data_IF_555758166033
#
_entry.id   IF_555758166033
#
_cell.length_a   1.000
_cell.length_b   1.000
_cell.length_c   1.000
_cell.angle_alpha   90.00
_cell.angle_beta   90.00
_cell.angle_gamma   90.00
#
_symmetry.space_group_name_H-M   'P 1'
#
loop_
_entity.id
_entity.type
_entity.pdbx_description
1 polymer ?
#
# COMPACT_ATOMS: atom_id res chain seq x y z
N UNK A 1 -6.42 33.03 36.45
CA UNK A 1 -5.44 32.15 36.02
C UNK A 1 -6.38 30.84 34.83
N UNK A 2 -5.94 31.45 33.86
CA UNK A 2 -7.09 30.24 32.53
C UNK A 2 -5.96 29.07 32.56
N UNK A 3 -6.63 28.12 32.54
CA UNK A 3 -6.14 26.67 32.26
C UNK A 3 -7.03 25.99 30.77
N UNK A 4 -6.17 26.29 29.97
CA UNK A 4 -6.38 26.24 28.51
C UNK A 4 -6.33 24.70 28.28
N UNK A 5 -7.66 24.15 28.21
CA UNK A 5 -7.56 22.59 28.02
C UNK A 5 -6.94 22.71 26.54
N UNK A 6 -5.76 22.39 26.36
CA UNK A 6 -5.33 22.16 25.40
C UNK A 6 -5.78 20.34 24.90
N UNK A 7 -6.82 20.46 24.08
CA UNK A 7 -7.43 19.34 23.45
C UNK A 7 -6.10 19.33 22.52
N UNK A 8 -5.14 18.42 22.58
CA UNK A 8 -4.05 18.00 21.37
C UNK A 8 -4.92 17.20 20.68
N UNK A 9 -4.89 17.27 19.15
CA UNK A 9 -5.36 17.34 18.34
C UNK A 9 -4.36 15.52 18.10
N UNK A 10 -4.19 14.84 18.51
CA UNK A 10 -3.16 13.89 18.13
C UNK A 10 -3.33 13.93 16.41
N UNK A 11 -2.48 14.15 16.07
CA UNK A 11 -2.00 13.70 14.55
C UNK A 11 -1.77 12.44 14.45
N UNK A 12 -3.26 11.80 13.64
CA UNK A 12 -3.20 10.46 13.65
C UNK A 12 -1.60 9.99 12.33
N UNK A 13 -0.80 9.21 13.67
CA UNK A 13 0.50 9.01 13.39
C UNK A 13 0.81 8.48 11.51
N UNK A 14 1.75 8.38 10.44
CA UNK A 14 1.27 7.41 9.90
C UNK A 14 2.49 6.50 9.89
N UNK A 15 2.31 5.16 10.05
CA UNK A 15 3.94 4.36 9.62
C UNK A 15 4.08 3.81 8.12
N UNK A 16 5.04 4.42 7.80
CA UNK A 16 5.35 3.80 5.96
C UNK A 16 6.02 2.41 6.09
N UNK A 17 5.40 1.77 5.17
CA UNK A 17 5.75 0.34 4.86
C UNK A 17 6.46 0.35 3.24
N UNK A 18 7.53 1.14 3.27
CA UNK A 18 8.40 1.07 1.76
C UNK A 18 8.77 0.18 1.29
N UNK A 19 8.81 -0.05 0.14
CA UNK A 19 9.38 -0.81 -0.54
C UNK A 19 11.17 -0.51 -1.45
N UNK A 20 12.17 -0.45 -1.07
CA UNK A 20 13.27 -0.12 -1.43
C UNK A 20 13.74 -0.88 -2.80
N UNK A 21 14.00 0.23 -3.53
CA UNK A 21 14.67 -0.05 -4.93
C UNK A 21 16.30 1.04 -5.15
N UNK A 22 17.38 0.46 -4.81
CA UNK A 22 18.72 1.11 -5.24
C UNK A 22 19.01 0.20 -6.54
N UNK A 23 19.55 1.41 -7.15
CA UNK A 23 20.24 0.90 -8.56
C UNK A 23 21.47 1.86 -8.71
N UNK A 24 22.14 1.23 -9.43
CA UNK A 24 23.45 1.94 -10.09
C UNK A 24 23.57 1.61 -11.59
N UNK A 25 24.17 2.86 -12.38
CA UNK A 25 24.07 2.89 -14.18
C UNK A 25 25.55 2.67 -14.26
N UNK A 26 26.09 2.02 -14.93
CA UNK A 26 27.67 2.04 -15.43
C UNK A 26 27.05 2.65 -16.98
N UNK A 27 28.39 3.28 -17.89
CA UNK A 27 27.92 3.84 -19.15
C UNK A 27 29.74 3.16 -19.85
N UNK A 28 29.71 2.54 -21.20
CA UNK A 28 30.84 2.58 -21.63
C UNK A 28 30.40 3.04 -23.16
N UNK A 29 31.39 3.68 -23.55
CA UNK A 29 31.42 4.38 -24.92
C UNK A 29 32.44 3.39 -25.58
N UNK A 30 32.25 3.18 -26.64
CA UNK A 30 32.58 2.20 -28.06
C UNK A 30 32.70 3.45 -29.15
N UNK A 31 32.18 4.32 -29.69
CA UNK A 31 32.04 5.44 -30.85
C UNK A 31 31.01 6.74 -30.19
N UNK A 32 31.94 7.86 -30.87
CA UNK A 32 30.59 8.62 -30.23
C UNK A 32 30.15 9.52 -31.44
N UNK A 33 30.63 9.02 -32.68
CA UNK A 33 30.03 9.40 -34.37
C UNK A 33 28.59 9.40 -34.36
N UNK A 34 27.52 9.08 -33.54
CA UNK A 34 26.38 9.76 -33.79
C UNK A 34 25.74 9.91 -32.60
N UNK A 35 26.28 10.78 -31.76
CA UNK A 35 26.07 11.18 -30.72
C UNK A 35 25.60 12.66 -30.50
N UNK A 36 25.03 13.11 -29.71
CA UNK A 36 23.96 14.44 -29.88
C UNK A 36 24.02 15.05 -28.10
N UNK A 37 24.06 16.40 -28.39
CA UNK A 37 23.94 16.73 -26.83
C UNK A 37 22.82 16.52 -26.32
N UNK A 38 22.07 16.44 -26.73
CA UNK A 38 20.00 16.25 -26.61
C UNK A 38 19.84 14.65 -26.14
N UNK A 39 20.89 14.00 -26.57
CA UNK A 39 20.31 12.58 -26.59
C UNK A 39 20.79 12.26 -25.20
N UNK A 40 19.33 11.23 -24.67
CA UNK A 40 18.89 10.65 -23.48
C UNK A 40 18.86 9.30 -23.47
N UNK A 41 18.88 8.20 -22.43
CA UNK A 41 18.44 7.03 -22.29
C UNK A 41 17.46 6.36 -21.62
N UNK A 42 16.41 6.65 -21.69
CA UNK A 42 15.40 6.18 -20.70
C UNK A 42 15.13 4.71 -20.71
N UNK A 43 15.19 4.12 -19.02
CA UNK A 43 14.64 2.86 -18.71
C UNK A 43 13.55 2.71 -17.87
N UNK A 44 12.61 2.16 -18.54
CA UNK A 44 11.40 2.27 -17.89
C UNK A 44 11.06 0.97 -17.49
N UNK A 45 11.08 0.59 -16.38
CA UNK A 45 10.57 -1.07 -15.97
C UNK A 45 9.39 -0.65 -15.25
N UNK A 46 7.72 -1.78 -15.59
CA UNK A 46 6.87 -1.59 -15.03
C UNK A 46 6.60 -3.13 -14.53
N UNK A 47 5.82 -2.90 -13.18
CA UNK A 47 5.56 -4.47 -12.20
C UNK A 47 4.16 -4.45 -12.57
N UNK A 48 3.74 -5.33 -12.98
CA UNK A 48 2.29 -5.84 -12.61
C UNK A 48 2.23 -6.42 -10.83
N UNK A 49 1.18 -5.55 -10.40
CA UNK A 49 1.39 -6.08 -8.83
C UNK A 49 0.86 -7.35 -9.20
N UNK A 50 -0.26 -7.33 -9.99
CA UNK A 50 -1.05 -9.08 -9.76
C UNK A 50 -0.41 -10.16 -10.10
N UNK A 51 0.60 -9.87 -11.00
CA UNK A 51 1.24 -11.42 -11.79
C UNK A 51 2.92 -11.59 -10.95
N UNK A 52 3.45 -10.65 -10.83
CA UNK A 52 4.82 -9.77 -10.31
C UNK A 52 5.43 -10.00 -11.68
N UNK A 53 4.74 -9.69 -12.99
CA UNK A 53 5.39 -9.61 -14.36
C UNK A 53 6.18 -8.25 -14.27
N UNK A 54 6.90 -8.58 -15.66
CA UNK A 54 7.87 -6.94 -15.50
C UNK A 54 7.94 -6.88 -17.53
N UNK A 55 7.34 -5.54 -17.68
CA UNK A 55 7.01 -4.77 -18.30
C UNK A 55 8.22 -3.98 -18.61
N UNK A 56 9.16 -4.19 -19.81
CA UNK A 56 10.75 -3.40 -20.08
C UNK A 56 10.79 -2.98 -21.26
N UNK A 57 11.09 -1.95 -21.27
CA UNK A 57 11.17 -0.22 -21.88
C UNK A 57 12.37 0.50 -22.11
N UNK A 58 13.21 0.09 -23.24
CA UNK A 58 14.71 1.07 -23.62
C UNK A 58 14.64 1.65 -24.73
N UNK A 59 14.83 3.24 -23.72
CA UNK A 59 14.19 4.20 -25.17
C UNK A 59 16.11 5.14 -25.46
N UNK A 60 16.42 5.01 -26.51
CA UNK A 60 17.75 5.64 -26.89
C UNK A 60 16.99 6.67 -27.51
N UNK A 61 16.84 8.19 -26.62
CA UNK A 61 16.72 8.97 -27.87
C UNK A 61 17.49 9.59 -28.23
N UNK A 62 17.67 9.34 -29.86
CA UNK A 62 18.53 10.38 -30.61
C UNK A 62 18.13 9.90 -32.15
N UNK A 63 17.84 11.70 -32.07
CA UNK A 63 17.26 11.77 -34.32
C UNK A 63 18.35 11.79 -35.11
N UNK A 64 19.58 11.37 -34.86
CA UNK A 64 20.43 11.69 -35.51
C UNK A 64 19.86 10.85 -37.15
N UNK A 65 20.11 11.58 -38.23
CA UNK A 65 20.10 10.96 -39.76
C UNK A 65 20.81 9.71 -39.89
N UNK A 66 21.95 9.74 -39.53
CA UNK A 66 23.05 9.07 -39.40
C UNK A 66 22.60 7.66 -38.87
N UNK A 67 22.09 7.76 -37.61
CA UNK A 67 21.23 6.25 -37.34
C UNK A 67 20.77 5.41 -38.42
N UNK A 68 21.24 4.53 -38.39
CA UNK A 68 20.74 3.09 -39.93
C UNK A 68 20.40 1.75 -39.38
N UNK A 69 19.68 1.55 -39.60
CA UNK A 69 19.40 0.06 -38.67
C UNK A 69 19.30 -0.70 -37.25
N UNK A 70 19.14 0.33 -36.49
CA UNK A 70 19.81 0.18 -35.55
C UNK A 70 19.68 -0.79 -34.37
N UNK A 71 19.77 -1.42 -34.05
CA UNK A 71 20.00 -2.94 -32.99
C UNK A 71 20.10 -2.96 -31.32
N UNK A 72 20.50 -3.76 -30.87
CA UNK A 72 20.14 -3.52 -29.54
C UNK A 72 20.42 -4.83 -29.28
N UNK A 73 21.78 -5.04 -28.16
CA UNK A 73 22.19 -6.39 -27.46
C UNK A 73 21.55 -6.19 -26.51
N UNK A 74 20.92 -7.28 -25.53
CA UNK A 74 19.89 -6.62 -24.56
C UNK A 74 20.05 -8.48 -23.67
N UNK A 75 20.75 -8.27 -22.27
CA UNK A 75 20.80 -9.36 -21.41
C UNK A 75 19.96 -8.89 -20.08
N UNK A 76 19.58 -9.79 -19.29
CA UNK A 76 18.66 -9.72 -17.97
C UNK A 76 19.26 -10.66 -16.99
N UNK A 77 20.15 -10.49 -16.15
CA UNK A 77 20.54 -11.20 -15.41
C UNK A 77 21.56 -11.88 -16.44
N UNK A 78 22.58 -11.74 -16.90
CA UNK A 78 23.21 -12.44 -17.95
C UNK A 78 23.44 -13.13 -18.95
N UNK A 79 21.25 -13.03 -19.22
CA UNK A 79 20.70 -13.93 -20.54
C UNK A 79 20.18 -13.12 -21.07
N UNK A 80 20.50 -13.76 -22.26
CA UNK A 80 20.02 -12.83 -23.60
C UNK A 80 18.62 -12.82 -23.60
N UNK A 81 17.94 -11.32 -24.08
CA UNK A 81 16.75 -11.11 -24.13
C UNK A 81 16.59 -10.43 -25.42
N UNK A 82 15.68 -10.68 -26.66
CA UNK A 82 15.08 -10.38 -27.31
C UNK A 82 14.33 -9.27 -26.85
N UNK A 83 13.95 -7.88 -27.46
CA UNK A 83 13.40 -6.57 -27.63
C UNK A 83 12.98 -6.58 -29.18
N UNK A 84 11.29 -5.93 -28.86
CA UNK A 84 10.78 -5.39 -30.02
C UNK A 84 11.01 -4.10 -30.47
N UNK A 85 11.44 -3.84 -31.35
CA UNK A 85 11.87 -2.37 -32.07
C UNK A 85 10.94 -1.38 -32.73
N UNK A 86 10.71 -0.57 -32.63
CA UNK A 86 10.10 0.79 -33.36
C UNK A 86 11.02 1.80 -33.07
N UNK A 87 10.75 3.23 -33.86
CA UNK A 87 11.04 4.31 -33.89
C UNK A 87 9.70 5.25 -34.00
N UNK A 88 10.09 6.15 -32.86
CA UNK A 88 8.77 7.06 -32.60
C UNK A 88 9.32 8.09 -32.74
N UNK A 89 8.47 9.06 -33.70
CA UNK A 89 9.05 11.00 -33.68
C UNK A 89 8.95 11.38 -33.01
N UNK A 90 8.71 11.26 -31.42
CA UNK A 90 8.69 11.55 -30.19
C UNK A 90 9.58 11.01 -28.91
N UNK A 91 10.32 9.93 -29.23
CA UNK A 91 10.56 9.44 -28.24
C UNK A 91 11.94 8.84 -29.13
N UNK A 92 12.10 8.26 -30.32
CA UNK A 92 13.31 7.58 -30.86
C UNK A 92 13.23 6.60 -31.24
N UNK A 93 14.07 5.95 -30.86
CA UNK A 93 14.57 4.25 -30.74
C UNK A 93 14.01 3.82 -29.79
N UNK A 94 12.61 2.94 -29.65
CA UNK A 94 11.95 2.40 -28.56
C UNK A 94 12.39 0.75 -28.60
N UNK A 95 12.58 -0.06 -28.03
CA UNK A 95 12.66 -1.65 -27.50
C UNK A 95 12.03 -2.01 -26.32
N UNK A 96 11.68 -2.82 -26.73
CA UNK A 96 10.55 -3.22 -25.27
C UNK A 96 10.24 -4.88 -25.68
N UNK A 97 9.84 -5.07 -24.10
CA UNK A 97 9.28 -6.86 -23.84
C UNK A 97 8.43 -6.61 -23.07
N UNK A 98 7.32 -7.81 -22.90
CA UNK A 98 7.00 -8.74 -21.88
C UNK A 98 7.93 -9.21 -21.22
N UNK A 99 8.85 -9.23 -20.70
CA UNK A 99 9.55 -10.17 -19.82
C UNK A 99 9.70 -11.64 -19.58
N UNK A 100 8.37 -11.79 -18.98
CA UNK A 100 7.81 -13.27 -19.15
C UNK A 100 7.29 -13.97 -20.49
N UNK A 101 7.13 -13.44 -21.52
CA UNK A 101 6.53 -13.91 -22.54
C UNK A 101 8.03 -13.95 -23.67
N UNK A 102 9.27 -13.97 -23.19
CA UNK A 102 10.59 -14.08 -23.95
C UNK A 102 10.83 -15.20 -23.68
N UNK A 103 12.17 -16.25 -24.35
CA UNK A 103 12.22 -17.05 -24.07
C UNK A 103 13.53 -17.05 -23.03
N UNK A 104 13.04 -18.42 -21.85
CA UNK A 104 13.97 -18.48 -20.88
C UNK A 104 13.89 -17.47 -19.69
N UNK A 105 12.65 -16.82 -19.78
CA UNK A 105 12.12 -15.91 -18.71
C UNK A 105 10.74 -16.16 -18.50
N UNK A 106 10.04 -17.05 -18.50
CA UNK A 106 8.72 -17.55 -18.29
C UNK A 106 8.03 -17.43 -16.83
N UNK A 107 9.27 -17.69 -15.84
CA UNK A 107 8.90 -17.36 -14.34
C UNK A 107 9.61 -16.27 -13.69
N UNK A 108 10.15 -15.65 -14.62
CA UNK A 108 11.04 -14.60 -14.13
C UNK A 108 9.86 -13.48 -13.27
N UNK A 109 10.40 -12.55 -12.25
CA UNK A 109 9.54 -11.96 -11.25
C UNK A 109 10.45 -10.48 -11.01
N UNK A 110 9.65 -9.66 -10.44
CA UNK A 110 10.64 -8.44 -10.14
C UNK A 110 11.68 -8.87 -9.07
N UNK A 111 11.28 -9.40 -8.11
CA UNK A 111 12.70 -9.78 -6.87
C UNK A 111 13.90 -10.72 -7.58
N UNK A 112 13.35 -11.05 -9.25
CA UNK A 112 14.66 -12.08 -9.60
C UNK A 112 15.59 -10.72 -10.37
N UNK A 113 15.36 -9.72 -10.11
CA UNK A 113 15.93 -9.01 -11.21
C UNK A 113 17.20 -8.01 -10.41
N UNK A 114 18.42 -8.63 -11.35
CA UNK A 114 19.77 -8.20 -10.30
C UNK A 114 20.53 -7.07 -11.22
N UNK A 115 20.66 -7.61 -12.66
CA UNK A 115 21.13 -6.65 -13.56
C UNK A 115 20.13 -6.84 -14.87
N UNK A 116 20.62 -5.64 -15.54
CA UNK A 116 20.26 -5.29 -17.57
C UNK A 116 21.65 -4.64 -17.83
N UNK A 117 21.88 -5.45 -19.07
CA UNK A 117 22.90 -4.81 -19.90
C UNK A 117 22.21 -4.37 -21.09
N UNK A 118 22.08 -3.29 -21.59
CA UNK A 118 22.05 -2.55 -22.88
C UNK A 118 22.97 -2.51 -23.78
N UNK A 119 23.44 -2.89 -25.45
CA UNK A 119 24.42 -2.53 -26.26
C UNK A 119 23.86 -1.84 -27.22
N UNK A 120 24.10 -0.65 -27.19
CA UNK A 120 23.39 -0.17 -28.64
C UNK A 120 24.23 0.02 -29.44
N UNK A 121 23.92 -0.64 -31.52
CA UNK A 121 24.59 -0.57 -32.10
C UNK A 121 23.60 0.53 -33.58
N UNK A 122 24.62 0.63 -34.71
CA UNK A 122 23.97 0.64 -35.99
C UNK A 122 24.47 0.29 -37.07
N UNK A 123 24.28 0.27 -38.20
CA UNK A 123 24.94 -0.09 -39.40
C UNK A 123 25.51 1.36 -39.88
N UNK A 124 26.59 1.22 -40.72
CA UNK A 124 27.23 2.54 -41.46
C UNK A 124 27.85 1.92 -42.62
N UNK A 125 28.06 2.83 -43.54
CA UNK A 125 28.43 2.61 -45.06
C UNK A 125 27.07 2.76 -45.95
N UNK A 126 27.62 3.16 -47.09
CA UNK A 126 26.84 3.16 -48.46
C UNK A 126 25.96 2.07 -48.23
N UNK A 127 25.90 0.82 -48.16
CA UNK A 127 25.10 -0.70 -48.34
C UNK A 127 25.28 -1.02 -46.86
N UNK A 128 25.64 -0.26 -45.65
CA UNK A 128 24.52 -0.57 -44.46
C UNK A 128 25.42 -1.70 -43.73
N UNK A 129 26.73 -1.98 -44.29
CA UNK A 129 27.49 -3.49 -44.25
C UNK A 129 28.58 -3.48 -42.84
N UNK A 130 28.58 -2.23 -42.23
CA UNK A 130 29.23 -2.19 -41.06
C UNK A 130 28.37 -2.01 -39.77
N UNK A 131 28.13 -2.96 -39.19
CA UNK A 131 27.61 -2.94 -37.85
C UNK A 131 28.83 -2.35 -36.73
N UNK A 132 28.30 -1.07 -36.52
CA UNK A 132 29.11 -0.50 -35.18
C UNK A 132 28.50 -0.63 -33.86
N UNK A 133 29.24 -1.32 -32.32
CA UNK A 133 28.63 -0.76 -31.07
C UNK A 133 29.01 0.58 -31.07
N UNK A 134 28.13 1.37 -30.36
CA UNK A 134 28.24 2.64 -30.31
C UNK A 134 28.34 2.60 -28.73
N UNK A 135 27.53 2.52 -27.59
CA UNK A 135 27.62 2.20 -26.28
C UNK A 135 26.95 1.13 -25.79
N UNK A 136 27.30 1.42 -24.31
CA UNK A 136 26.91 -0.12 -23.50
C UNK A 136 26.22 0.86 -22.20
N UNK A 137 24.99 0.39 -21.90
CA UNK A 137 24.61 0.81 -20.29
C UNK A 137 24.78 -0.64 -19.76
N UNK A 138 24.71 -0.48 -18.00
CA UNK A 138 24.86 -1.62 -17.36
C UNK A 138 24.23 -1.35 -15.79
N UNK A 139 22.75 -1.68 -16.28
CA UNK A 139 22.33 -1.44 -14.68
C UNK A 139 22.09 -3.14 -14.12
N UNK A 140 22.33 -2.07 -12.58
CA UNK A 140 22.58 -2.82 -11.00
C UNK A 140 21.42 -2.50 -10.46
N UNK A 141 20.45 -3.78 -9.73
CA UNK A 141 19.39 -3.28 -8.47
C UNK A 141 19.68 -4.29 -7.77
N UNK A 142 19.33 -3.34 -6.37
CA UNK A 142 19.40 -3.98 -4.81
C UNK A 142 17.74 -3.76 -4.49
N UNK A 143 17.02 -4.88 -4.60
CA UNK A 143 15.62 -4.85 -4.33
C UNK A 143 15.43 -5.16 -2.83
N UNK A 144 15.15 -4.23 -1.78
CA UNK A 144 15.10 -4.46 -0.81
C UNK A 144 13.67 -4.82 -0.38
N UNK A 145 13.20 -5.91 0.83
CA UNK A 145 11.91 -6.73 0.94
C UNK A 145 10.91 -5.98 2.00
N UNK A 146 9.97 -5.59 2.15
CA UNK A 146 9.12 -5.22 2.73
C UNK A 146 8.88 -6.05 3.99
N UNK A 147 9.03 -5.22 5.00
CA UNK A 147 8.56 -6.01 6.28
C UNK A 147 7.11 -6.97 6.47
N UNK A 148 6.98 -7.80 7.13
CA UNK A 148 6.02 -9.13 6.61
C UNK A 148 5.14 -8.51 7.95
N UNK A 149 5.61 -7.70 9.08
CA UNK A 149 4.83 -8.10 10.64
C UNK A 149 4.54 -6.48 10.71
N UNK A 150 3.58 -5.72 11.18
CA UNK A 150 3.00 -4.60 11.28
C UNK A 150 2.30 -4.47 12.88
N UNK A 151 2.13 -3.56 13.77
CA UNK A 151 1.64 -3.70 14.86
C UNK A 151 1.18 -2.01 14.47
N UNK A 152 0.01 -1.72 14.63
CA UNK A 152 -0.62 -0.23 14.69
C UNK A 152 -1.56 0.05 15.96
N UNK A 153 -1.84 1.04 16.18
CA UNK A 153 -3.35 1.04 17.12
C UNK A 153 -3.92 2.35 16.76
N UNK A 154 -3.28 3.05 16.94
CA UNK A 154 -4.11 4.85 16.07
C UNK A 154 -3.82 5.38 14.82
N UNK A 155 -2.49 4.42 14.65
CA UNK A 155 -1.60 4.86 13.50
C UNK A 155 -2.40 4.59 11.76
N UNK A 156 -2.38 5.21 10.92
CA UNK A 156 -2.61 4.86 9.39
C UNK A 156 -1.40 4.11 9.19
N UNK A 157 -1.65 2.46 8.64
CA UNK A 157 -0.36 1.87 7.92
C UNK A 157 -0.36 2.15 6.62
N UNK A 158 1.00 2.46 6.08
CA UNK A 158 0.64 2.86 4.61
C UNK A 158 1.35 1.73 4.19
N UNK A 159 1.09 1.04 2.94
CA UNK A 159 2.41 0.54 2.07
C UNK A 159 2.42 1.15 0.73
N UNK A 160 3.86 0.89 0.72
CA UNK A 160 4.24 1.82 -0.64
C UNK A 160 4.98 1.06 -0.95
N UNK A 161 4.27 0.39 -2.80
CA UNK A 161 4.58 -0.76 -3.27
C UNK A 161 5.32 -0.02 -4.98
N UNK A 162 6.25 -0.65 -5.18
CA UNK A 162 6.69 -0.16 -6.33
C UNK A 162 5.42 -0.44 -7.90
N UNK A 163 5.64 -0.11 -8.73
CA UNK A 163 4.36 -0.34 -9.37
C UNK A 163 5.46 0.45 -10.79
N UNK A 164 5.98 1.37 -11.29
CA UNK A 164 7.56 1.74 -12.40
C UNK A 164 8.17 2.42 -11.64
N UNK A 165 9.40 2.08 -12.42
CA UNK A 165 10.68 2.56 -12.39
C UNK A 165 10.97 3.76 -13.55
N UNK A 166 11.37 4.72 -13.87
CA UNK A 166 11.79 5.59 -14.97
C UNK A 166 13.14 6.20 -14.32
N UNK A 167 14.13 5.64 -15.16
CA UNK A 167 15.63 5.55 -14.84
C UNK A 167 16.11 6.39 -15.82
N UNK A 168 16.38 7.99 -16.30
CA UNK A 168 16.67 8.83 -17.19
C UNK A 168 18.17 9.44 -16.76
N UNK A 169 18.83 9.85 -18.61
CA UNK A 169 20.04 10.15 -18.10
C UNK A 169 20.26 11.17 -19.73
N UNK A 170 21.23 11.75 -19.37
CA UNK A 170 21.74 12.22 -21.00
C UNK A 170 23.32 11.75 -21.17
N UNK A 171 23.73 11.50 -22.32
CA UNK A 171 24.76 10.33 -22.20
C UNK A 171 25.66 11.11 -22.33
N UNK A 172 25.55 12.46 -22.78
CA UNK A 172 26.77 13.89 -22.63
C UNK A 172 27.00 14.22 -20.72
N UNK A 173 25.82 14.17 -20.15
CA UNK A 173 26.47 14.17 -18.85
C UNK A 173 27.81 14.36 -18.11
N UNK A 174 28.57 15.25 -17.80
CA UNK A 174 29.68 14.90 -16.83
C UNK A 174 29.43 14.16 -15.82
N UNK A 175 28.69 14.13 -14.92
CA UNK A 175 28.22 13.06 -13.71
C UNK A 175 26.88 12.33 -14.46
N UNK A 176 27.04 11.03 -14.62
CA UNK A 176 26.02 9.86 -15.08
C UNK A 176 25.35 9.81 -13.77
N UNK A 177 25.64 9.33 -12.83
CA UNK A 177 25.00 9.37 -11.09
C UNK A 177 24.43 10.55 -10.61
N UNK A 178 24.45 11.99 -10.85
CA UNK A 178 23.79 13.00 -10.99
C UNK A 178 22.84 13.32 -11.81
N UNK A 179 23.22 13.03 -13.00
CA UNK A 179 22.08 12.39 -14.12
C UNK A 179 20.95 12.10 -13.90
N UNK A 180 21.22 10.80 -13.65
CA UNK A 180 20.65 9.79 -13.13
C UNK A 180 19.33 9.93 -11.99
N UNK A 181 20.04 9.96 -10.90
CA UNK A 181 19.45 10.74 -9.77
C UNK A 181 18.14 12.39 -9.50
N UNK A 182 18.53 13.14 -10.44
CA UNK A 182 18.36 14.22 -10.96
C UNK A 182 16.88 13.97 -12.04
N UNK A 183 17.43 13.32 -12.94
CA UNK A 183 15.85 12.72 -13.69
C UNK A 183 15.02 11.63 -13.55
N UNK A 184 15.78 10.60 -12.91
CA UNK A 184 14.78 9.72 -12.71
C UNK A 184 13.55 9.45 -11.73
N UNK A 185 12.76 8.32 -11.85
CA UNK A 185 11.27 8.79 -10.53
C UNK A 185 10.77 7.39 -10.43
N UNK A 186 10.39 7.21 -9.47
CA UNK A 186 9.40 5.91 -9.22
C UNK A 186 7.88 6.11 -8.45
N UNK A 187 7.49 5.20 -9.85
CA UNK A 187 5.84 5.48 -9.20
C UNK A 187 5.43 4.29 -8.05
N UNK A 188 4.88 4.63 -7.16
CA UNK A 188 4.17 3.74 -6.06
C UNK A 188 2.34 3.83 -5.73
N UNK A 189 2.19 2.37 -5.73
CA UNK A 189 1.09 2.32 -5.20
C UNK A 189 0.83 2.49 -3.30
N UNK A 190 -0.06 3.14 -3.51
CA UNK A 190 -0.27 3.48 -1.66
C UNK A 190 -1.41 2.94 -1.39
N UNK A 191 -0.87 2.29 -0.39
CA UNK A 191 -2.30 1.38 0.08
C UNK A 191 -2.57 1.69 1.51
N UNK A 192 -3.31 2.51 2.06
CA UNK A 192 -3.24 3.03 3.66
C UNK A 192 -4.30 1.65 4.26
N UNK A 193 -4.43 1.54 5.42
CA UNK A 193 -5.14 1.68 5.99
C UNK A 193 -5.54 2.30 7.40
N UNK A 194 -6.61 2.31 7.27
CA UNK A 194 -6.94 3.79 9.11
C UNK A 194 -7.79 2.81 9.83
N UNK A 195 -7.05 2.12 10.93
CA UNK A 195 -7.86 1.67 11.70
C UNK A 195 -9.03 2.28 12.35
N UNK A 196 -10.62 1.43 12.29
CA UNK A 196 -11.75 2.23 12.76
C UNK A 196 -11.50 2.08 14.51
N UNK A 197 -11.93 2.82 15.22
CA UNK A 197 -12.26 2.89 16.76
C UNK A 197 -13.66 1.93 16.86
N UNK A 198 -12.91 0.65 17.67
CA UNK A 198 -14.65 -0.20 17.95
C UNK A 198 -15.27 0.76 19.05
N UNK A 199 -16.16 0.18 18.83
CA UNK A 199 -17.27 0.93 20.20
C UNK A 199 -17.93 -0.72 21.05
N UNK A 200 -17.77 -0.21 21.96
CA UNK A 200 -18.79 -1.55 22.85
C UNK A 200 -20.18 -1.29 23.09
N UNK A 201 -20.73 -2.54 22.82
CA UNK A 201 -22.14 -3.05 22.72
C UNK A 201 -22.40 -2.52 21.34
N UNK A 202 -21.85 -2.07 20.63
CA UNK A 202 -22.30 -2.41 19.19
C UNK A 202 -21.69 -3.41 18.22
N UNK A 203 -22.35 -3.77 17.22
CA UNK A 203 -21.82 -4.68 16.02
C UNK A 203 -20.82 -3.63 15.17
N UNK A 204 -19.80 -4.00 15.28
CA UNK A 204 -18.33 -2.95 14.72
C UNK A 204 -18.43 -3.83 13.21
N UNK A 205 -19.16 -2.97 11.94
CA UNK A 205 -19.40 -3.60 10.88
C UNK A 205 -17.91 -3.43 10.11
N UNK A 206 -16.88 -2.67 10.29
CA UNK A 206 -16.04 -2.06 9.63
C UNK A 206 -14.27 -2.45 10.69
N UNK A 207 -13.50 -3.02 10.37
CA UNK A 207 -11.88 -2.72 10.91
C UNK A 207 -11.19 -1.65 10.86
N UNK A 208 -10.70 -1.34 9.57
CA UNK A 208 -10.54 -0.16 8.78
C UNK A 208 -10.66 0.35 7.12
N UNK A 209 -10.78 1.55 7.14
CA UNK A 209 -10.72 2.52 6.09
C UNK A 209 -9.68 2.21 5.12
N UNK A 210 -10.14 2.30 3.72
CA UNK A 210 -8.76 1.93 3.18
C UNK A 210 -8.58 2.43 1.85
N UNK A 211 -7.80 3.41 1.85
CA UNK A 211 -7.48 4.64 0.67
C UNK A 211 -6.37 4.36 -0.17
N UNK A 212 -6.44 3.94 -1.34
CA UNK A 212 -5.45 3.63 -2.24
C UNK A 212 -5.14 4.82 -3.40
N UNK A 213 -4.38 5.29 -4.01
CA UNK A 213 -3.49 6.44 -4.61
C UNK A 213 -2.26 5.66 -5.48
N UNK A 214 -1.67 6.21 -6.55
CA UNK A 214 -0.57 6.09 -7.18
C UNK A 214 0.33 7.72 -6.82
N UNK A 215 1.37 7.76 -6.83
CA UNK A 215 2.47 8.93 -6.45
C UNK A 215 3.36 8.62 -7.54
N UNK A 216 4.21 9.26 -8.25
CA UNK A 216 5.41 9.14 -7.85
C UNK A 216 5.91 10.35 -7.69
N UNK A 217 7.48 9.32 -7.02
CA UNK A 217 8.52 10.64 -5.85
C UNK A 217 8.92 12.04 -6.62
N UNK A 218 8.63 12.08 -7.63
CA UNK A 218 9.27 13.65 -8.24
C UNK A 218 8.11 14.75 -7.99
N UNK A 219 6.27 13.90 -7.87
CA UNK A 219 5.49 14.79 -8.23
C UNK A 219 4.61 14.90 -6.96
N UNK A 220 4.12 16.26 -6.81
CA UNK A 220 3.04 16.54 -5.90
C UNK A 220 1.62 15.69 -6.22
N UNK A 221 1.57 15.62 -7.57
CA UNK A 221 0.21 15.02 -8.36
C UNK A 221 -0.49 13.40 -7.51
N UNK A 222 -1.24 13.02 -7.90
CA UNK A 222 -1.73 11.63 -6.86
C UNK A 222 -2.72 11.45 -8.20
N UNK A 223 -2.22 10.14 -8.54
CA UNK A 223 -3.51 9.38 -9.39
C UNK A 223 -4.54 8.44 -8.58
N UNK A 224 -5.63 8.65 -8.67
CA UNK A 224 -6.96 7.91 -7.81
C UNK A 224 -7.46 6.48 -9.07
N UNK A 225 -7.56 6.96 -10.31
CA UNK A 225 -7.38 6.41 -11.22
C UNK A 225 -6.62 4.62 -11.62
N UNK A 226 -6.81 3.79 -10.54
CA UNK A 226 -6.00 2.79 -10.90
C UNK A 226 -6.22 1.80 -11.87
N UNK A 227 -5.17 1.25 -12.16
CA UNK A 227 -5.23 0.60 -12.90
C UNK A 227 -5.50 -1.32 -12.54
N UNK A 228 -6.03 -2.18 -12.97
CA UNK A 228 -6.52 -3.01 -12.58
C UNK A 228 -5.31 -4.66 -12.11
N UNK A 229 -4.27 -4.20 -13.50
CA UNK A 229 -3.18 -4.60 -12.76
C UNK A 229 -2.45 -4.78 -11.28
N UNK A 230 -2.86 -3.39 -11.30
CA UNK A 230 -1.94 -2.99 -9.61
C UNK A 230 -3.20 -3.48 -8.58
N UNK A 231 -3.99 -3.49 -8.43
CA UNK A 231 -5.16 -3.68 -7.63
C UNK A 231 -6.09 -5.39 -7.12
N UNK A 232 -6.10 -5.50 -8.33
CA UNK A 232 -7.27 -6.61 -8.19
C UNK A 232 -7.28 -8.00 -7.83
N UNK A 233 -5.77 -8.09 -7.67
CA UNK A 233 -5.34 -9.39 -6.83
C UNK A 233 -4.81 -8.79 -5.34
N UNK A 234 -5.36 -7.64 -4.60
CA UNK A 234 -5.25 -7.32 -3.20
C UNK A 234 -6.18 -8.05 -2.75
N UNK A 235 -6.15 -8.61 -1.65
CA UNK A 235 -7.03 -9.18 -0.47
C UNK A 235 -6.53 -9.07 1.06
N UNK A 236 -7.56 -8.71 1.14
CA UNK A 236 -7.59 -9.14 2.94
C UNK A 236 -8.22 -10.08 3.34
N UNK A 237 -8.32 -10.97 4.78
CA UNK A 237 -8.53 -12.38 5.49
C UNK A 237 -7.80 -11.60 7.28
N UNK A 238 -8.86 -12.44 7.73
CA UNK A 238 -8.52 -12.52 9.04
C UNK A 238 -7.49 -13.73 9.01
N UNK A 239 -6.60 -13.47 10.00
CA UNK A 239 -4.88 -14.47 10.46
C UNK A 239 -4.98 -15.30 11.49
N UNK A 240 -6.37 -15.07 12.22
CA UNK A 240 -6.50 -15.59 12.93
C UNK A 240 -6.70 -15.36 14.43
N UNK A 241 -7.38 -14.53 14.78
CA UNK A 241 -7.51 -13.60 16.21
C UNK A 241 -7.53 -14.67 16.88
N UNK A 242 -6.98 -15.13 18.10
CA UNK A 242 -6.97 -15.64 19.29
C UNK A 242 -7.47 -14.58 20.45
N UNK A 243 -8.75 -14.85 21.34
CA UNK A 243 -8.90 -14.00 21.89
C UNK A 243 -9.92 -14.50 22.58
N UNK A 244 -9.74 -14.77 24.00
CA UNK A 244 -10.40 -15.94 24.41
C UNK A 244 -11.74 -15.57 25.15
N UNK A 245 -12.40 -14.20 24.30
CA UNK A 245 -13.90 -13.98 24.59
C UNK A 245 -13.69 -13.79 23.64
N UNK A 246 -13.83 -14.01 22.49
CA UNK A 246 -14.55 -14.46 21.03
C UNK A 246 -14.25 -15.60 20.34
N UNK A 247 -15.35 -16.20 20.73
CA UNK A 247 -15.46 -17.53 20.08
C UNK A 247 -16.10 -17.83 18.75
N UNK A 248 -15.27 -18.71 17.97
CA UNK A 248 -15.67 -18.83 16.36
C UNK A 248 -14.76 -18.23 15.34
N UNK A 249 -15.28 -18.27 14.36
CA UNK A 249 -14.51 -17.52 13.27
C UNK A 249 -14.11 -16.22 12.62
N UNK A 250 -13.44 -15.21 12.99
CA UNK A 250 -14.01 -13.94 11.92
C UNK A 250 -13.68 -14.17 10.73
N UNK A 251 -14.44 -13.10 10.30
CA UNK A 251 -13.99 -13.47 8.38
C UNK A 251 -13.97 -11.56 8.25
N UNK A 252 -12.95 -11.01 7.81
CA UNK A 252 -13.04 -10.39 7.24
C UNK A 252 -12.78 -10.13 6.00
N UNK A 253 -13.07 -8.99 5.03
CA UNK A 253 -12.28 -8.57 3.38
C UNK A 253 -12.48 -7.51 3.16
N UNK A 254 -11.39 -7.09 2.26
CA UNK A 254 -11.18 -5.61 1.41
C UNK A 254 -12.90 -5.59 0.51
N UNK A 255 -13.51 -4.45 1.14
CA UNK A 255 -14.59 -4.36 0.25
C UNK A 255 -14.54 -3.08 -0.84
N UNK A 256 -14.14 -3.38 -2.03
CA UNK A 256 -13.17 -2.22 -2.82
C UNK A 256 -14.32 -1.80 -4.05
N UNK A 257 -15.94 -2.10 -3.52
CA UNK A 257 -16.68 -1.55 -4.42
C UNK A 257 -17.45 -0.48 -4.19
N UNK A 258 -17.18 -0.34 -2.46
CA UNK A 258 -17.74 1.08 -2.42
C UNK A 258 -17.14 2.34 -2.47
N UNK A 259 -17.94 4.06 -2.52
CA UNK A 259 -17.12 4.62 -2.88
C UNK A 259 -15.85 4.67 -1.38
N UNK A 260 -16.19 4.52 -0.34
CA UNK A 260 -15.65 4.30 0.90
C UNK A 260 -14.98 2.86 1.57
N UNK A 261 -13.86 3.01 0.04
CA UNK A 261 -13.15 1.07 0.28
C UNK A 261 -12.99 0.93 2.09
N UNK A 262 -13.19 -0.12 1.96
CA UNK A 262 -12.67 -0.61 3.81
C UNK A 262 -12.75 -2.12 4.03
N UNK A 263 -12.12 -2.41 4.72
CA UNK A 263 -12.24 -3.39 6.00
C UNK A 263 -13.19 -3.90 6.14
N UNK A 264 -14.03 -4.68 5.98
CA UNK A 264 -15.56 -5.20 6.62
C UNK A 264 -15.47 -6.52 7.22
N UNK A 265 -16.26 -6.48 8.07
CA UNK A 265 -16.68 -8.37 8.40
C UNK A 265 -17.67 -8.51 7.84
N UNK A 266 -17.44 -9.60 7.19
CA UNK A 266 -18.50 -10.57 6.47
C UNK A 266 -19.34 -11.00 7.73
N UNK A 267 -18.94 -11.46 8.89
CA UNK A 267 -18.77 -12.36 9.94
C UNK A 267 -20.41 -11.66 10.92
N UNK A 268 -21.24 -12.74 11.28
CA UNK A 268 -22.26 -11.52 12.31
C UNK A 268 -22.14 -12.63 14.07
N UNK A 269 -21.97 -11.60 14.68
CA UNK A 269 -21.78 -12.16 16.34
C UNK A 269 -22.62 -11.78 17.20
N UNK A 270 -22.51 -12.29 18.02
CA UNK A 270 -23.81 -11.83 19.61
C UNK A 270 -22.89 -11.86 21.01
N UNK A 271 -23.82 -11.25 21.71
CA UNK A 271 -22.55 -11.99 23.17
C UNK A 271 -23.71 -12.86 23.92
N UNK A 272 -23.25 -13.51 24.11
CA UNK A 272 -23.67 -14.69 25.15
C UNK A 272 -23.26 -13.86 26.34
N UNK A 273 -24.05 -13.64 27.28
CA UNK A 273 -24.17 -13.30 28.66
C UNK A 273 -23.76 -14.19 29.45
N UNK A 274 -24.11 -15.73 29.06
CA UNK A 274 -24.57 -16.74 30.29
C UNK A 274 -22.71 -17.53 30.21
N UNK A 275 -22.19 -16.90 28.71
CA UNK A 275 -20.78 -17.72 28.81
C UNK A 275 -20.18 -16.75 28.91
N UNK A 276 -19.87 -15.58 28.71
CA UNK A 276 -19.12 -14.42 28.91
C UNK A 276 -18.48 -13.55 27.86
N UNK A 277 -18.94 -14.36 26.14
CA UNK A 277 -18.42 -14.03 25.61
C UNK A 277 -18.91 -13.73 24.05
N UNK A 278 -18.46 -13.08 23.48
CA UNK A 278 -18.94 -13.09 21.99
C UNK A 278 -18.98 -13.97 21.11
N UNK A 279 -19.67 -14.18 20.40
CA UNK A 279 -19.92 -15.58 19.99
C UNK A 279 -19.89 -15.47 18.56
N UNK A 280 -19.39 -15.93 17.35
CA UNK A 280 -19.29 -15.90 16.01
C UNK A 280 -20.55 -16.51 15.25
N UNK A 281 -21.30 -16.37 15.23
CA UNK A 281 -22.13 -17.89 14.14
C UNK A 281 -23.36 -17.28 13.06
N UNK A 282 -22.86 -17.10 12.28
CA UNK A 282 -23.97 -17.11 11.35
C UNK A 282 -25.36 -17.69 11.13
N UNK A 283 -25.69 -18.80 11.87
CA UNK A 283 -27.00 -19.40 12.21
C UNK A 283 -27.41 -19.06 13.32
N UNK A 284 -26.60 -18.26 13.87
CA UNK A 284 -27.71 -18.21 15.60
C UNK A 284 -28.94 -16.97 14.99
N UNK A 285 -30.08 -16.55 15.31
CA UNK A 285 -31.17 -15.81 15.70
C UNK A 285 -31.05 -14.77 16.02
N UNK A 286 -29.72 -14.68 17.42
CA UNK A 286 -29.50 -13.72 17.97
C UNK A 286 -28.19 -12.64 17.34
N UNK A 287 -27.59 -13.22 16.28
CA UNK A 287 -26.47 -12.68 15.52
C UNK A 287 -26.53 -10.96 14.59
N UNK A 288 -25.88 -10.51 14.39
CA UNK A 288 -25.79 -9.60 13.62
C UNK A 288 -24.82 -8.96 13.09
N UNK A 289 -24.48 -8.36 12.02
CA UNK A 289 -23.68 -8.11 10.81
C UNK A 289 -22.43 -7.60 11.97
N UNK A 290 -20.93 -8.08 11.75
CA UNK A 290 -20.17 -7.35 12.32
C UNK A 290 -19.52 -8.01 13.85
N UNK A 291 -18.72 -7.67 14.68
CA UNK A 291 -17.84 -7.78 15.93
C UNK A 291 -18.33 -7.00 16.88
N UNK A 292 -19.29 -7.59 17.70
CA UNK A 292 -19.67 -6.98 18.89
C UNK A 292 -18.81 -7.06 20.79
N UNK A 293 -18.35 -6.29 21.05
CA UNK A 293 -17.60 -6.11 21.93
C UNK A 293 -18.55 -6.00 23.37
N UNK A 294 -18.29 -6.85 24.05
CA UNK A 294 -19.16 -6.35 25.48
C UNK A 294 -19.04 -5.24 26.26
N UNK A 295 -20.25 -4.53 26.88
CA UNK A 295 -20.24 -3.30 27.78
C UNK A 295 -18.98 -3.68 28.74
N UNK A 296 -18.35 -5.22 29.56
CA UNK A 296 -17.79 -5.22 30.32
C UNK A 296 -16.35 -5.13 29.94
N UNK A 297 -15.82 -5.31 28.49
CA UNK A 297 -14.69 -5.40 28.40
C UNK A 297 -13.51 -4.19 28.72
N UNK A 298 -12.26 -4.86 29.02
CA UNK A 298 -11.48 -3.83 29.07
C UNK A 298 -10.27 -4.47 28.97
N UNK A 299 -9.03 -3.80 28.47
CA UNK A 299 -7.62 -4.65 28.31
C UNK A 299 -7.27 -4.34 26.46
N UNK A 300 -6.59 -4.91 26.14
CA UNK A 300 -6.12 -4.73 24.43
C UNK A 300 -6.77 -5.43 23.69
N UNK A 301 -7.83 -5.60 23.18
CA UNK A 301 -8.35 -5.67 21.90
C UNK A 301 -7.30 -5.70 20.60
N UNK A 302 -6.88 -7.14 19.93
CA UNK A 302 -6.04 -7.56 18.99
C UNK A 302 -7.34 -7.77 17.80
N UNK A 303 -6.70 -7.38 16.98
CA UNK A 303 -7.03 -8.45 15.81
C UNK A 303 -6.12 -8.04 14.86
N UNK A 304 -5.49 -9.25 14.07
CA UNK A 304 -4.91 -9.63 13.08
C UNK A 304 -5.58 -9.98 11.52
N UNK A 305 -4.94 -9.44 10.79
CA UNK A 305 -5.31 -9.53 9.05
C UNK A 305 -3.90 -9.46 8.15
N UNK A 306 -4.52 -10.45 7.59
CA UNK A 306 -3.57 -10.51 6.18
C UNK A 306 -3.93 -10.16 5.15
N UNK A 307 -2.98 -9.13 4.58
CA UNK A 307 -2.69 -8.61 3.51
C UNK A 307 -1.82 -9.14 2.41
N UNK A 308 -2.68 -9.14 1.17
CA UNK A 308 -1.64 -9.97 -0.04
C UNK A 308 -2.33 -8.73 -1.25
N UNK A 309 -1.23 -8.08 -2.07
CA UNK A 309 -1.09 -7.66 -3.26
C UNK A 309 -1.16 -8.35 -4.28
N UNK A 310 -0.57 -9.35 -4.61
CA UNK A 310 -0.24 -10.09 -5.63
C UNK A 310 0.60 -11.38 -5.37
N UNK A 311 1.23 -12.58 -6.63
CA UNK A 311 1.68 -13.06 -6.28
C UNK A 311 3.59 -13.11 -5.86
N UNK A 312 3.56 -11.82 -5.83
CA UNK A 312 5.13 -11.86 -5.06
C UNK A 312 5.04 -10.74 -4.27
N UNK A 313 3.83 -10.47 -3.36
CA UNK A 313 3.91 -9.68 -2.18
C UNK A 313 2.67 -10.20 -1.35
N UNK A 314 2.68 -11.19 -0.68
CA UNK A 314 1.92 -11.88 -0.30
C UNK A 314 2.59 -11.83 1.30
N UNK A 315 1.51 -12.53 2.31
CA UNK A 315 2.21 -13.01 3.66
C UNK A 315 2.02 -11.39 4.59
N UNK A 316 1.92 -10.37 3.98
CA UNK A 316 1.72 -9.49 5.37
C UNK A 316 0.96 -9.21 6.50
N UNK A 317 1.12 -9.43 7.55
CA UNK A 317 0.07 -9.48 8.50
C UNK A 317 0.38 -8.07 9.41
N UNK A 318 -0.90 -7.74 9.76
CA UNK A 318 -1.25 -6.35 10.36
C UNK A 318 -1.81 -6.73 11.65
N UNK A 319 -1.62 -6.51 13.01
CA UNK A 319 -1.56 -6.55 13.93
C UNK A 319 -2.73 -5.14 14.40
N UNK A 320 -3.51 -4.85 14.29
CA UNK A 320 -4.55 -3.88 14.84
C UNK A 320 -5.00 -4.11 16.71
N UNK A 321 -4.06 -3.09 17.51
CA UNK A 321 -4.11 -3.21 18.99
C UNK A 321 -5.12 -1.87 19.16
N UNK A 322 -6.18 -2.18 19.91
CA UNK A 322 -7.03 -1.24 20.76
C UNK A 322 -7.43 -1.38 22.03
N UNK A 323 -6.41 -0.58 22.66
CA UNK A 323 -6.51 -0.19 24.39
C UNK A 323 -8.20 0.23 24.65
N UNK A 324 -8.72 -0.63 25.50
CA UNK A 324 -10.12 -0.27 26.20
C UNK A 324 -9.29 -0.19 27.47
N UNK A 325 -9.35 1.53 28.21
CA UNK A 325 -8.89 1.49 29.59
C UNK A 325 -9.65 1.53 30.49
N UNK A 326 -11.12 1.49 30.34
CA UNK A 326 -12.38 1.58 31.02
C UNK A 326 -13.63 0.40 30.15
N UNK A 327 -14.11 0.11 31.08
CA UNK A 327 -15.26 -0.42 30.27
C UNK A 327 -16.47 0.09 30.54
N UNK A 328 -17.38 -0.23 29.23
CA UNK A 328 -19.10 1.31 30.06
C UNK A 328 -19.56 0.59 31.17
N UNK A 329 -19.53 -0.66 31.22
CA UNK A 329 -19.82 -1.45 32.74
C UNK A 329 -19.58 -1.58 33.79
N UNK A 330 -18.90 -1.10 34.80
CA UNK A 330 -18.20 -2.09 35.47
C UNK A 330 -18.80 -2.81 36.52
N UNK A 331 -18.69 -4.35 36.30
CA UNK A 331 -19.86 -4.95 37.64
C UNK A 331 -19.46 -4.88 38.97
N UNK A 332 -17.81 -4.82 39.27
CA UNK A 332 -17.29 -4.64 40.40
C UNK A 332 -17.77 -3.76 41.25
N UNK A 333 -17.76 -2.50 40.82
CA UNK A 333 -17.80 -1.06 41.29
C UNK A 333 -19.65 -0.98 40.91
N UNK A 334 -20.32 -1.47 40.06
CA UNK A 334 -21.57 -1.07 39.64
C UNK A 334 -21.62 0.71 38.74
N UNK A 335 -20.43 1.04 38.79
CA UNK A 335 -20.20 2.02 37.66
C UNK A 335 -20.50 2.39 36.18
N UNK A 336 -21.57 3.21 35.54
CA UNK A 336 -22.00 3.26 34.32
C UNK A 336 -21.41 4.45 33.83
N UNK A 337 -20.28 4.74 32.71
CA UNK A 337 -20.08 5.68 31.54
C UNK A 337 -21.07 6.22 31.14
N UNK A 338 -21.94 7.58 31.66
CA UNK A 338 -22.81 8.50 31.08
C UNK A 338 -22.02 9.37 29.99
N UNK A 339 -22.88 9.79 29.39
CA UNK A 339 -22.51 10.86 27.98
C UNK A 339 -23.60 12.04 28.69
N UNK A 340 -23.31 12.79 28.98
CA UNK A 340 -24.57 13.96 29.13
C UNK A 340 -24.35 14.87 28.11
N UNK A 341 -25.13 15.27 27.49
CA UNK A 341 -25.98 16.47 26.58
C UNK A 341 -25.66 17.39 27.28
N UNK A 342 -24.85 18.51 27.25
CA UNK A 342 -25.54 19.73 27.83
C UNK A 342 -26.35 20.27 27.00
N UNK A 343 -27.53 20.01 26.70
CA UNK A 343 -28.16 21.43 25.96
C UNK A 343 -28.27 22.52 27.21
N UNK A 344 -27.69 23.76 27.35
CA UNK A 344 -27.56 24.70 27.74
C UNK A 344 -28.22 24.61 29.64
N UNK A 345 -27.57 23.91 30.19
CA UNK A 345 -28.20 24.24 31.28
C UNK A 345 -27.32 25.44 31.79
N UNK A 346 -28.07 26.34 32.30
CA UNK A 346 -27.14 27.49 33.03
C UNK A 346 -27.29 26.96 34.29
N UNK A 347 -26.13 25.95 34.65
CA UNK A 347 -26.14 25.30 35.73
C UNK A 347 -26.04 25.98 37.19
N UNK A 348 -27.36 26.72 37.80
CA UNK A 348 -27.83 27.12 39.21
C UNK A 348 -26.48 26.11 39.73
N UNK A 349 -25.75 26.75 40.77
CA UNK A 349 -25.14 25.73 41.83
C UNK A 349 -25.66 25.38 42.55
N UNK A 350 -25.29 24.04 42.66
CA UNK A 350 -25.72 22.91 43.95
C UNK A 350 -27.20 22.05 43.39
N UNK A 351 -26.71 20.17 43.22
CA UNK A 351 -26.89 19.72 44.80
C UNK A 351 -25.69 18.71 44.55
N UNK A 352 -25.73 18.05 45.53
CA UNK A 352 -24.66 16.88 46.20
C UNK A 352 -24.69 15.88 45.02
N UNK A 353 -23.97 15.11 44.68
CA UNK A 353 -24.06 13.35 44.74
C UNK A 353 -24.65 12.31 45.20
N UNK A 354 -25.89 12.43 44.60
CA UNK A 354 -27.01 11.17 45.20
C UNK A 354 -26.67 9.84 44.54
N UNK A 355 -26.88 8.72 45.56
CA UNK A 355 -26.46 7.33 44.87
C UNK A 355 -27.84 6.92 44.43
N UNK A 356 -28.21 6.74 43.15
CA UNK A 356 -29.51 6.33 43.04
C UNK A 356 -29.79 4.87 43.10
N UNK A 357 -30.67 4.24 43.59
CA UNK A 357 -31.27 2.67 43.40
C UNK A 357 -31.95 2.38 42.23
N UNK A 358 -31.81 1.21 41.90
CA UNK A 358 -32.43 1.19 40.88
C UNK A 358 -34.45 0.94 40.79
N UNK A 359 -34.69 1.14 42.26
CA UNK A 359 -36.32 1.75 42.26
C UNK A 359 -36.95 3.20 42.54
N UNK A 360 -36.16 3.93 42.62
CA UNK A 360 -35.83 5.05 42.24
C UNK A 360 -35.55 6.03 40.96
N UNK A 361 -34.91 5.01 40.08
CA UNK A 361 -35.24 5.69 38.71
C UNK A 361 -36.16 5.68 38.22
N UNK A 362 -37.18 3.85 38.68
CA UNK A 362 -38.30 3.93 38.00
C UNK A 362 -39.46 5.44 38.09
N UNK A 363 -39.06 5.53 39.26
CA UNK A 363 -40.68 6.59 39.73
C UNK A 363 -40.22 7.66 39.15
N UNK A 364 -38.51 8.20 39.12
CA UNK A 364 -38.01 9.36 38.50
C UNK A 364 -38.51 9.59 36.78
N UNK A 365 -38.64 8.55 36.10
CA UNK A 365 -39.20 8.59 34.43
C UNK A 365 -40.32 8.54 34.81
N UNK A 366 -41.43 7.78 35.86
CA UNK A 366 -42.73 8.23 35.49
C UNK A 366 -43.38 9.29 36.10
N UNK A 367 -42.43 10.56 36.42
CA UNK A 367 -42.90 11.80 37.04
C UNK A 367 -42.53 12.96 36.02
N UNK A 368 -41.42 12.36 34.92
CA UNK A 368 -41.73 13.68 33.96
C UNK A 368 -41.93 13.06 32.61
N UNK A 369 -42.90 12.32 32.19
CA UNK A 369 -44.17 11.92 31.47
C UNK A 369 -45.30 12.48 31.50
#
# INVERSE_FOLDING_TARGET
MNIINQVAYEENRVIDAEEKVNYRVEKQVYDWSVSTGSENIILNIRRLVNSDEILLEFVWQNFSNQIKNPFLISTINNKIISLDYSFQSTRGHVFQAIVNQKEGFKNFTFNDLKNMNFEIGSHFGRKLNEARKLMRFTYFFDTGFLNKNYIISNETLRFKIMTDLSLRFFTQASNLDASVATNSSMCQLHFLIEPKKFELAKNNVALANVHMYKKWTNSSSVQTNLNQSDTSAITVSDDGTKNDLIEGKNEIFLNSLDSRKSIQYSSSSFYDVKAKKTIISPSDARTSLGLIIPLTFVGTLTNQMKVEFGKGLQGFKVTYNQAIAKPFFNVESGLIKLKIESEKLQLKPYKKWENLTVSSLTNKIEAER
#
